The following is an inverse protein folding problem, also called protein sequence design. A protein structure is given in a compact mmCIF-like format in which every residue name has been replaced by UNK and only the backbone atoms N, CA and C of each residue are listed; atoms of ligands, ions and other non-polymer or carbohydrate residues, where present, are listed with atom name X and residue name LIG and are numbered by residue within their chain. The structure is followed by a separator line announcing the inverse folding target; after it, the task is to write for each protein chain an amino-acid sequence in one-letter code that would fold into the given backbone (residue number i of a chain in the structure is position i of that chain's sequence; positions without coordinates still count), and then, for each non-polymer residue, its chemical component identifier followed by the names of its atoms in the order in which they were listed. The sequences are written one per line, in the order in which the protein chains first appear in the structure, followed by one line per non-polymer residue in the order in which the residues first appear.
data_IF_436653185924
#
_entry.id   IF_436653185924
#
_cell.length_a   1.000
_cell.length_b   1.000
_cell.length_c   1.000
_cell.angle_alpha   90.00
_cell.angle_beta   90.00
_cell.angle_gamma   90.00
#
_symmetry.space_group_name_H-M   'P 1'
#
loop_
_entity.id
_entity.type
_entity.pdbx_description
1 polymer ?
#
# COMPACT_ATOMS: atom_id res chain seq x y z
N UNK A 1 -12.87 3.60 -0.62
CA UNK A 1 -12.73 3.14 -1.51
C UNK A 1 -10.95 2.98 -1.44
N UNK A 2 -10.47 2.06 -1.99
CA UNK A 2 -8.85 1.94 -1.90
C UNK A 2 -8.46 1.90 -3.16
N UNK A 3 -7.21 1.99 -3.27
CA UNK A 3 -6.41 2.66 -4.13
C UNK A 3 -5.57 1.49 -4.29
N UNK A 4 -5.17 0.64 -5.29
CA UNK A 4 -3.95 -0.59 -5.28
C UNK A 4 -3.02 -0.11 -6.60
N UNK A 5 -1.80 0.39 -6.20
CA UNK A 5 -0.98 0.98 -6.86
C UNK A 5 -0.07 0.36 -7.34
N UNK A 6 -0.16 -0.51 -8.32
CA UNK A 6 1.23 -1.40 -8.69
C UNK A 6 2.29 -0.88 -9.58
N UNK A 7 3.21 -1.01 -9.09
CA UNK A 7 4.77 -0.85 -9.56
C UNK A 7 5.72 -1.90 -9.59
N UNK A 8 6.83 -1.57 -10.84
CA UNK A 8 7.98 -2.89 -10.99
C UNK A 8 9.07 -2.41 -10.03
N UNK A 9 9.07 -3.47 -9.32
CA UNK A 9 10.84 -3.41 -8.16
C UNK A 9 11.45 -2.96 -8.72
N UNK A 10 12.10 -3.20 -10.11
CA UNK A 10 13.23 -2.73 -11.11
C UNK A 10 13.51 -1.55 -11.19
N UNK A 11 12.39 -0.95 -11.61
CA UNK A 11 11.90 0.88 -11.84
C UNK A 11 11.37 1.72 -10.54
N UNK A 12 11.62 1.04 -8.95
CA UNK A 12 11.21 1.64 -8.36
C UNK A 12 11.71 2.96 -7.74
N UNK A 13 12.58 3.53 -8.15
CA UNK A 13 13.18 5.15 -8.21
C UNK A 13 11.95 6.10 -9.35
N UNK A 14 12.15 5.50 -10.66
CA UNK A 14 11.08 6.18 -11.73
C UNK A 14 9.82 6.22 -11.10
N UNK A 15 9.24 5.00 -10.38
CA UNK A 15 7.47 4.74 -10.21
C UNK A 15 7.75 5.54 -8.72
N UNK A 16 8.02 5.46 -7.86
CA UNK A 16 7.79 6.32 -6.96
C UNK A 16 7.50 7.82 -6.76
N UNK A 17 7.87 8.41 -8.28
CA UNK A 17 7.23 10.32 -8.63
C UNK A 17 5.92 10.01 -8.48
N UNK A 18 5.04 8.99 -8.97
CA UNK A 18 3.24 8.47 -8.95
C UNK A 18 2.80 8.74 -7.72
N UNK A 19 3.56 7.77 -7.06
CA UNK A 19 3.26 7.33 -5.95
C UNK A 19 3.29 8.77 -4.93
N UNK A 20 3.99 9.32 -5.01
CA UNK A 20 3.97 10.54 -3.80
C UNK A 20 2.58 11.40 -4.61
N UNK A 21 2.60 11.20 -5.94
CA UNK A 21 1.36 12.21 -5.87
C UNK A 21 -0.19 11.55 -5.34
N UNK A 22 -0.01 10.52 -5.81
CA UNK A 22 -1.12 9.63 -4.77
C UNK A 22 -1.40 9.95 -3.72
N UNK A 23 -0.16 10.21 -2.90
CA UNK A 23 -0.27 9.89 -1.16
C UNK A 23 -0.62 11.42 -0.95
N UNK A 24 0.09 12.58 -1.88
CA UNK A 24 -0.06 13.72 -1.44
C UNK A 24 -1.71 14.39 -1.74
N UNK A 25 -2.35 13.61 -3.25
CA UNK A 25 -3.87 13.83 -3.12
C UNK A 25 -4.57 12.91 -2.02
N UNK A 26 -4.08 12.76 -0.82
CA UNK A 26 -4.70 11.74 0.17
C UNK A 26 -5.03 10.78 0.14
N UNK A 27 -5.21 10.09 -1.46
CA UNK A 27 -5.73 8.56 -1.63
C UNK A 27 -5.35 7.55 -0.58
N UNK A 28 -6.19 6.78 -0.58
CA UNK A 28 -5.59 5.42 0.38
C UNK A 28 -5.68 4.63 -0.44
N UNK A 29 -3.94 4.81 -0.68
CA UNK A 29 -2.81 3.82 -1.57
C UNK A 29 -2.48 2.66 -0.58
N UNK A 30 -2.34 1.63 -1.05
CA UNK A 30 -1.80 0.46 -1.08
C UNK A 30 -0.74 0.20 -2.13
N UNK A 31 0.98 0.46 -1.92
CA UNK A 31 1.76 0.05 -3.05
C UNK A 31 1.90 -1.43 -3.35
N UNK A 32 1.37 -2.06 -4.77
CA UNK A 32 2.12 -3.47 -4.78
C UNK A 32 3.48 -3.54 -5.36
N UNK A 33 4.68 -3.70 -4.92
CA UNK A 33 6.00 -3.72 -5.17
C UNK A 33 5.94 -5.47 -6.30
N UNK A 34 5.78 -5.11 -7.46
CA UNK A 34 5.69 -6.29 -8.39
C UNK A 34 7.25 -6.40 -8.92
N UNK A 35 7.12 -7.68 -9.44
CA UNK A 35 8.66 -8.28 -10.08
C UNK A 35 9.85 -8.13 -9.20
N UNK A 36 9.70 -8.46 -7.78
CA UNK A 36 10.53 -8.49 -6.99
C UNK A 36 11.77 -9.71 -7.18
N UNK A 37 11.53 -10.75 -7.80
CA UNK A 37 12.72 -12.08 -8.47
C UNK A 37 13.34 -11.13 -9.57
N UNK A 38 12.91 -10.28 -10.32
CA UNK A 38 13.48 -9.23 -11.57
C UNK A 38 14.63 -8.41 -10.83
N UNK A 39 14.12 -7.65 -9.86
CA UNK A 39 14.81 -6.88 -8.98
C UNK A 39 16.03 -7.13 -8.24
N UNK A 40 15.71 -8.61 -7.43
CA UNK A 40 16.77 -9.32 -6.85
C UNK A 40 17.87 -9.60 -7.74
N UNK A 41 17.61 -10.32 -9.04
CA UNK A 41 18.13 -10.78 -10.36
C UNK A 41 19.11 -10.03 -10.96
N UNK A 42 18.48 -8.56 -10.75
CA UNK A 42 19.50 -7.18 -11.31
C UNK A 42 20.18 -6.49 -10.03
N UNK A 43 20.64 -7.22 -9.03
CA UNK A 43 21.27 -7.36 -7.49
C UNK A 43 20.30 -5.91 -6.94
N UNK A 44 19.56 -5.68 -7.44
CA UNK A 44 18.82 -4.42 -6.39
C UNK A 44 18.41 -5.00 -5.12
N UNK A 45 18.61 -4.50 -4.27
CA UNK A 45 18.12 -5.03 -2.83
C UNK A 45 17.17 -3.84 -2.07
N UNK A 46 15.98 -3.97 -2.27
CA UNK A 46 14.85 -3.00 -2.02
C UNK A 46 14.58 -3.74 -0.30
N UNK A 47 14.33 -2.75 0.49
CA UNK A 47 13.97 -2.69 1.79
C UNK A 47 12.35 -2.56 2.16
N UNK A 48 11.74 -2.87 1.80
CA UNK A 48 10.22 -2.84 1.65
C UNK A 48 9.56 -2.58 2.77
N UNK A 49 10.41 -3.09 4.53
CA UNK A 49 9.89 -2.59 5.90
C UNK A 49 10.20 -0.58 5.86
N UNK A 50 11.19 -0.56 5.28
CA UNK A 50 11.73 0.70 5.44
C UNK A 50 10.82 1.96 4.12
N UNK A 51 10.62 0.97 3.35
CA UNK A 51 9.76 1.99 2.10
C UNK A 51 8.62 2.23 2.81
N UNK A 52 7.77 1.20 3.35
CA UNK A 52 6.65 1.20 4.00
C UNK A 52 6.57 2.31 5.09
N UNK A 53 8.11 2.97 5.70
CA UNK A 53 8.27 3.36 7.02
C UNK A 53 7.94 4.61 6.34
N UNK A 54 8.92 4.82 5.24
CA UNK A 54 8.75 6.67 4.57
C UNK A 54 7.63 7.30 3.97
N UNK A 55 7.10 6.42 3.21
CA UNK A 55 6.17 6.28 2.46
C UNK A 55 5.10 6.31 3.70
N UNK A 56 4.71 5.98 4.41
CA UNK A 56 3.32 5.96 5.58
C UNK A 56 2.32 5.31 5.00
N UNK A 57 2.57 4.41 3.88
CA UNK A 57 1.48 3.62 3.41
C UNK A 57 1.74 1.71 3.06
N UNK A 58 1.32 1.25 3.30
CA UNK A 58 1.32 -0.30 2.94
C UNK A 58 1.98 -0.48 1.85
N UNK A 59 3.34 -1.27 2.04
CA UNK A 59 3.58 -1.94 0.82
C UNK A 59 4.03 -3.37 0.90
N UNK A 60 3.63 -3.65 -0.03
CA UNK A 60 3.16 -4.99 -0.24
C UNK A 60 4.50 -5.60 -1.67
N UNK A 61 5.36 -6.85 -1.65
CA UNK A 61 6.26 -7.21 -2.19
C UNK A 61 5.88 -7.96 -2.94
N UNK A 62 5.80 -8.36 -4.35
CA UNK A 62 4.77 -9.79 -4.54
C UNK A 62 5.44 -9.68 -6.05
N UNK A 63 5.48 -11.24 -6.56
CA UNK A 63 5.88 -11.57 -7.99
C UNK A 63 4.57 -12.39 -8.00
N UNK A 64 3.58 -11.39 -9.13
CA UNK A 64 2.30 -11.62 -9.41
C UNK A 64 2.02 -12.85 -10.48
N UNK A 65 3.31 -13.05 -11.03
CA UNK A 65 2.91 -14.10 -12.03
C UNK A 65 2.72 -15.41 -10.94
N UNK A 66 3.76 -15.83 -10.46
CA UNK A 66 4.17 -16.42 -9.35
C UNK A 66 2.83 -16.54 -8.32
N UNK A 67 1.80 -15.74 -7.89
CA UNK A 67 0.82 -15.71 -6.83
C UNK A 67 1.37 -15.08 -5.58
N UNK A 68 3.08 -14.90 -5.59
CA UNK A 68 3.52 -14.36 -4.27
C UNK A 68 3.10 -13.08 -3.72
N UNK A 69 2.63 -12.99 -2.81
CA UNK A 69 2.12 -11.39 -1.95
C UNK A 69 1.16 -11.18 -1.91
N UNK A 70 0.00 -12.30 -2.66
CA UNK A 70 -1.31 -11.83 -3.26
C UNK A 70 -2.58 -12.04 -1.47
N UNK A 71 -1.16 -13.02 -0.62
CA UNK A 71 -1.97 -13.41 0.32
C UNK A 71 -2.20 -11.77 1.83
N UNK A 72 -0.96 -11.35 1.60
CA UNK A 72 -0.42 -10.33 2.39
C UNK A 72 -1.21 -9.18 1.58
N UNK A 73 -1.62 -9.29 0.60
CA UNK A 73 -2.16 -8.29 0.04
C UNK A 73 -4.03 -7.95 0.86
N UNK A 74 -4.45 -8.89 0.47
CA UNK A 74 -5.56 -9.60 0.64
C UNK A 74 -5.51 -9.09 2.71
N UNK A 75 -4.61 -9.72 3.12
CA UNK A 75 -4.65 -9.03 4.68
C UNK A 75 -4.63 -7.76 4.94
N UNK A 76 -3.73 -7.01 4.13
CA UNK A 76 -3.53 -5.40 3.75
C UNK A 76 -4.68 -5.18 3.78
N UNK A 77 -5.59 -5.09 2.98
CA UNK A 77 -6.94 -4.92 2.00
C UNK A 77 -7.98 -5.11 3.10
N UNK A 78 -8.15 -5.78 3.83
CA UNK A 78 -9.21 -6.35 4.91
C UNK A 78 -9.05 -5.67 6.26
N UNK A 79 -7.61 -5.08 6.56
CA UNK A 79 -7.55 -4.12 7.32
C UNK A 79 -7.74 -2.68 7.01
N UNK A 80 -7.17 -2.13 5.97
CA UNK A 80 -8.06 -0.93 5.47
C UNK A 80 -9.24 -0.68 6.04
N UNK A 81 -10.31 -1.94 5.04
CA UNK A 81 -11.68 -1.63 5.07
C UNK A 81 -11.70 -1.51 6.27
N UNK A 82 -11.73 -2.47 7.34
CA UNK A 82 -11.93 -2.74 9.00
C UNK A 82 -11.65 -1.34 9.51
N UNK A 83 -10.69 -0.68 9.45
CA UNK A 83 -9.78 0.56 10.06
C UNK A 83 -10.79 1.88 9.64
N UNK A 84 -11.50 1.93 8.34
CA UNK A 84 -12.18 2.75 7.70
C UNK A 84 -13.72 3.02 8.66
N UNK A 85 -14.52 1.33 8.55
CA UNK A 85 -15.56 1.32 9.10
C UNK A 85 -15.55 1.34 10.72
N UNK A 86 -13.98 1.81 11.27
CA UNK A 86 -14.04 2.08 12.78
C UNK A 86 -14.14 3.16 13.53
N UNK A 87 -13.41 4.59 11.98
CA UNK A 87 -13.49 5.71 12.17
C UNK A 87 -14.93 6.50 11.86
N UNK A 88 -15.45 5.62 11.17
CA UNK A 88 -16.72 6.13 10.44
C UNK A 88 -18.24 5.95 11.92
N UNK A 89 -17.94 4.72 12.60
CA UNK A 89 -18.72 4.53 13.80
C UNK A 89 -18.47 5.48 14.79
N UNK A 90 -17.20 6.09 14.80
CA UNK A 90 -16.29 6.52 16.24
C UNK A 90 -17.12 8.27 15.38
N UNK A 91 -17.47 8.84 14.61
CA UNK A 91 -17.79 10.02 14.04
C UNK A 91 -19.50 9.94 13.71
N UNK A 92 -19.86 8.95 14.07
CA UNK A 92 -21.20 8.58 14.13
C UNK A 92 -21.78 9.21 15.45
N UNK A 93 -21.09 8.28 16.93
CA UNK A 93 -21.41 8.18 17.94
C UNK A 93 -21.26 9.93 18.31
N UNK A 94 -20.25 10.31 18.12
CA UNK A 94 -19.64 11.78 18.67
C UNK A 94 -20.74 12.82 17.87
N UNK A 95 -21.22 12.67 17.04
CA UNK A 95 -22.66 13.57 16.43
C UNK A 95 -23.69 13.37 17.13
N UNK A 96 -24.02 12.07 17.35
CA UNK A 96 -25.34 11.61 18.28
C UNK A 96 -25.36 12.13 19.93
N UNK A 97 -23.93 12.29 20.06
CA UNK A 97 -23.72 13.00 21.66
C UNK A 97 -23.70 14.68 22.01
N UNK A 98 -24.35 14.60 20.56
CA UNK A 98 -23.89 16.68 20.69
C UNK A 98 -25.00 17.02 20.50
N UNK A 99 -26.68 16.00 20.05
CA UNK A 99 -27.67 16.35 19.81
C UNK A 99 -28.41 16.20 21.09
#
# INVERSE_FOLDING_TARGET
EIVLHMIDAKNLERMLTFTFQLIEAGLPTILVLNMMDEAESLGKKIRTERLEEELNIPVVPAVSTHGKGMDILRGKIEEYVRKSKEKDKRKQGEKDNLL
#
